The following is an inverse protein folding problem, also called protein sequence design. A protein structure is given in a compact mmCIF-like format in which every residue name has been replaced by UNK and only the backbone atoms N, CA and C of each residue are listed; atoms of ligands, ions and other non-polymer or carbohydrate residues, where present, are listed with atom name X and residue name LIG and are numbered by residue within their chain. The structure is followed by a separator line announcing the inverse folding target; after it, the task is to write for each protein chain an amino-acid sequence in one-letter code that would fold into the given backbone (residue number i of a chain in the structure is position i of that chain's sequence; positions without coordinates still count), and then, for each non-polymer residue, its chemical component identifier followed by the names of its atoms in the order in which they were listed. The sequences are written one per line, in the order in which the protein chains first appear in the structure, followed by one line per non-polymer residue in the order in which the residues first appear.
data_IF_944980708670
#
_entry.id   IF_944980708670
#
_cell.length_a   1.000
_cell.length_b   1.000
_cell.length_c   1.000
_cell.angle_alpha   90.00
_cell.angle_beta   90.00
_cell.angle_gamma   90.00
#
_symmetry.space_group_name_H-M   'P 1'
#
loop_
_entity.id
_entity.type
_entity.pdbx_description
1 polymer ?
#
# COMPACT_ATOMS: atom_id res chain seq x y z
N UNK A 1 -8.93 -47.37 9.96
CA UNK A 1 -9.44 -46.64 9.13
C UNK A 1 -8.33 -45.69 8.56
N UNK A 2 -7.75 -45.53 7.17
CA UNK A 2 -6.77 -45.06 7.57
C UNK A 2 -7.51 -43.36 6.71
N UNK A 3 -6.87 -42.09 6.90
CA UNK A 3 -7.20 -41.28 6.28
C UNK A 3 -6.52 -41.06 5.15
N UNK A 4 -6.84 -40.76 3.80
CA UNK A 4 -6.93 -40.36 2.33
C UNK A 4 -5.48 -38.68 2.62
N UNK A 5 -4.38 -39.36 1.97
CA UNK A 5 -3.25 -38.28 2.17
C UNK A 5 -4.12 -36.51 1.88
N UNK A 6 -4.73 -36.68 0.66
CA UNK A 6 -5.51 -34.98 1.08
C UNK A 6 -6.51 -34.81 1.93
N UNK A 7 -7.07 -35.28 2.58
CA UNK A 7 -7.57 -35.23 3.88
C UNK A 7 -6.70 -35.03 4.97
N UNK A 8 -5.62 -35.48 5.22
CA UNK A 8 -4.94 -35.85 5.66
C UNK A 8 -4.12 -33.92 5.72
N UNK A 9 -3.46 -33.76 4.36
CA UNK A 9 -3.07 -32.09 4.52
C UNK A 9 -4.18 -31.16 4.36
N UNK A 10 -5.67 -31.62 4.14
CA UNK A 10 -6.56 -30.29 4.20
C UNK A 10 -6.44 -30.08 6.13
N UNK A 11 -6.81 -31.57 6.63
CA UNK A 11 -7.11 -31.12 8.06
C UNK A 11 -5.86 -30.44 9.15
N UNK A 12 -4.52 -30.78 8.57
CA UNK A 12 -3.73 -29.85 8.73
C UNK A 12 -3.11 -28.60 8.88
N UNK A 13 -3.50 -28.59 7.59
CA UNK A 13 -3.88 -27.15 7.31
C UNK A 13 -5.21 -26.09 8.15
N UNK A 14 -6.17 -27.04 8.31
CA UNK A 14 -7.21 -26.33 9.05
C UNK A 14 -6.86 -26.38 10.49
N UNK A 15 -5.99 -27.17 10.96
CA UNK A 15 -5.51 -27.31 12.41
C UNK A 15 -4.18 -26.41 12.69
N UNK A 16 -3.55 -25.66 11.79
CA UNK A 16 -2.44 -24.83 11.55
C UNK A 16 -2.84 -23.39 11.62
N UNK A 17 -4.34 -23.57 10.83
CA UNK A 17 -5.19 -22.10 10.96
C UNK A 17 -5.55 -21.79 12.09
N UNK A 18 -6.40 -23.32 12.69
CA UNK A 18 -7.02 -22.61 13.81
C UNK A 18 -6.01 -22.63 15.26
N UNK A 19 -5.11 -23.44 15.03
CA UNK A 19 -4.11 -22.82 16.26
C UNK A 19 -3.59 -21.18 16.12
N UNK A 20 -3.15 -20.68 14.01
CA UNK A 20 -2.70 -19.54 14.40
C UNK A 20 -4.09 -18.24 14.86
N UNK A 21 -4.99 -19.14 15.26
CA UNK A 21 -6.46 -17.99 15.74
C UNK A 21 -6.38 -17.73 17.03
N UNK A 22 -5.59 -18.80 17.58
CA UNK A 22 -5.80 -19.02 18.88
C UNK A 22 -7.19 -19.61 19.32
N UNK A 23 -7.81 -20.20 18.19
CA UNK A 23 -9.11 -21.14 18.36
C UNK A 23 -9.30 -22.25 19.25
N UNK A 24 -10.33 -22.75 20.45
CA UNK A 24 -10.26 -23.66 20.93
C UNK A 24 -11.09 -24.90 20.18
N UNK A 25 -11.31 -24.67 18.99
CA UNK A 25 -11.96 -25.74 18.20
C UNK A 25 -11.30 -26.48 18.07
N UNK A 26 -10.20 -27.49 18.12
CA UNK A 26 -9.12 -27.81 17.25
C UNK A 26 -9.67 -29.62 17.58
N UNK A 27 -10.59 -29.89 18.71
CA UNK A 27 -10.92 -30.96 18.60
C UNK A 27 -12.22 -31.22 18.03
N UNK A 28 -12.66 -30.43 17.45
CA UNK A 28 -14.03 -30.41 16.59
C UNK A 28 -13.51 -30.76 15.10
N UNK A 29 -12.15 -29.85 14.69
CA UNK A 29 -11.86 -30.44 13.42
C UNK A 29 -11.38 -31.62 13.34
N UNK A 30 -10.38 -32.22 14.43
CA UNK A 30 -10.16 -33.87 14.28
C UNK A 30 -11.44 -34.48 14.19
N UNK A 31 -12.50 -34.28 14.96
CA UNK A 31 -13.80 -35.04 14.24
C UNK A 31 -14.69 -34.55 13.52
N UNK A 32 -14.28 -33.71 12.66
CA UNK A 32 -14.94 -33.62 11.14
C UNK A 32 -14.18 -33.90 10.15
N UNK A 33 -12.75 -34.82 10.53
CA UNK A 33 -12.44 -35.36 9.56
C UNK A 33 -12.05 -36.74 9.87
N UNK A 34 -12.78 -36.97 10.90
CA UNK A 34 -13.04 -38.72 11.40
C UNK A 34 -11.57 -39.37 11.19
N UNK A 35 -10.26 -38.47 12.12
CA UNK A 35 -9.24 -38.88 11.66
C UNK A 35 -8.88 -39.43 12.98
N UNK A 36 -8.23 -40.96 12.54
CA UNK A 36 -8.17 -41.48 14.39
C UNK A 36 -6.48 -40.49 15.16
N UNK A 37 -6.95 -40.16 16.22
CA UNK A 37 -5.92 -39.36 17.06
C UNK A 37 -4.64 -39.91 16.65
N UNK A 38 -4.37 -41.51 16.67
CA UNK A 38 -2.76 -42.05 16.69
C UNK A 38 -2.07 -41.44 15.17
N UNK A 39 -2.53 -40.72 14.13
CA UNK A 39 -2.37 -40.61 12.98
C UNK A 39 -1.95 -39.17 13.21
N UNK A 40 -3.00 -38.76 14.31
CA UNK A 40 -3.00 -37.02 13.80
C UNK A 40 -1.81 -36.60 15.19
N UNK A 41 -1.75 -37.02 15.88
CA UNK A 41 -1.43 -36.21 17.51
C UNK A 41 0.23 -36.14 17.58
N UNK A 42 0.94 -36.53 16.59
CA UNK A 42 2.66 -36.54 15.64
C UNK A 42 2.52 -34.96 15.68
N UNK A 43 1.63 -34.69 14.46
CA UNK A 43 1.91 -33.50 13.95
C UNK A 43 1.31 -32.38 14.58
N UNK A 44 -0.01 -32.99 15.64
CA UNK A 44 -0.39 -31.55 16.70
C UNK A 44 0.86 -31.25 17.95
N UNK A 45 1.65 -32.06 18.18
CA UNK A 45 2.53 -31.91 19.13
C UNK A 45 3.69 -31.22 18.40
N UNK A 46 3.87 -31.44 17.42
CA UNK A 46 4.99 -30.57 16.23
C UNK A 46 4.44 -28.91 16.13
N UNK A 47 3.35 -28.99 15.48
CA UNK A 47 2.75 -28.01 14.98
C UNK A 47 2.29 -26.62 16.54
N UNK A 48 1.96 -27.72 17.46
CA UNK A 48 2.04 -26.77 18.75
C UNK A 48 3.19 -26.44 19.42
N UNK A 49 4.36 -26.76 19.06
CA UNK A 49 5.69 -26.58 19.69
C UNK A 49 6.39 -25.55 18.88
N UNK A 50 5.56 -25.56 17.48
CA UNK A 50 6.36 -24.63 16.62
C UNK A 50 5.47 -23.28 16.91
N UNK A 51 4.22 -23.31 16.96
CA UNK A 51 3.53 -21.90 16.72
C UNK A 51 3.80 -21.50 17.93
N UNK A 52 4.26 -21.80 19.58
CA UNK A 52 5.01 -21.41 20.54
C UNK A 52 6.42 -20.60 20.40
N UNK A 53 7.25 -21.17 19.34
CA UNK A 53 8.43 -20.88 19.36
C UNK A 53 8.26 -19.12 18.47
N UNK A 54 7.12 -18.86 17.64
CA UNK A 54 7.08 -18.21 16.56
C UNK A 54 6.52 -16.53 17.88
N UNK A 55 7.45 -15.99 17.18
CA UNK A 55 6.96 -14.58 17.52
C UNK A 55 5.93 -13.65 16.56
N UNK A 56 5.39 -13.03 17.32
CA UNK A 56 3.77 -12.34 16.59
C UNK A 56 4.48 -11.08 15.93
N UNK A 57 4.37 -10.86 14.79
CA UNK A 57 5.32 -9.68 14.12
C UNK A 57 3.83 -8.97 13.75
N UNK A 58 3.54 -7.81 13.91
CA UNK A 58 3.02 -6.77 13.27
C UNK A 58 3.20 -5.92 11.67
N UNK A 59 2.16 -6.57 10.38
CA UNK A 59 2.76 -6.01 9.37
C UNK A 59 2.69 -4.67 9.19
N UNK A 60 4.12 -4.19 8.44
CA UNK A 60 4.42 -2.79 8.58
C UNK A 60 2.91 -1.95 7.98
N UNK A 61 2.97 -0.38 8.18
CA UNK A 61 1.79 0.30 7.89
C UNK A 61 1.95 0.46 5.83
N UNK A 62 3.06 -0.01 5.39
CA UNK A 62 3.73 -0.14 4.22
C UNK A 62 3.06 -0.87 3.64
N UNK A 63 3.47 -1.78 3.94
CA UNK A 63 2.54 -3.49 3.53
C UNK A 63 1.49 -3.68 3.58
N UNK A 64 0.88 -3.59 4.66
CA UNK A 64 -1.22 -2.88 4.45
C UNK A 64 -1.72 -2.21 3.50
N UNK A 65 -1.29 -1.64 3.57
CA UNK A 65 -1.27 0.13 1.90
C UNK A 65 -1.19 -0.71 0.99
N UNK A 66 0.10 -1.48 0.27
CA UNK A 66 0.35 -2.24 -0.59
C UNK A 66 -0.85 -3.36 -1.15
N UNK A 67 -0.83 -3.88 0.26
CA UNK A 67 -1.61 -5.20 -0.16
C UNK A 67 -3.33 -4.93 -0.62
N UNK A 68 -3.38 -3.63 0.45
CA UNK A 68 -5.35 -2.85 -0.04
C UNK A 68 -5.52 -2.46 -1.50
N UNK A 69 -3.97 -1.84 -1.86
CA UNK A 69 -4.37 -1.43 -3.43
C UNK A 69 -4.01 -2.96 -4.19
N UNK A 70 -3.69 -3.49 -4.11
CA UNK A 70 -3.61 -4.78 -5.14
C UNK A 70 -5.00 -5.41 -4.71
N UNK A 71 -5.23 -5.46 -3.83
CA UNK A 71 -6.54 -6.37 -3.65
C UNK A 71 -8.10 -5.98 -4.24
N UNK A 72 -7.69 -4.66 -4.01
CA UNK A 72 -8.60 -3.23 -4.86
C UNK A 72 -8.87 -2.90 -6.42
N UNK A 73 -7.68 -3.59 -6.67
CA UNK A 73 -7.16 -3.22 -8.02
C UNK A 73 -6.97 -1.71 -8.42
N UNK A 74 -6.60 -1.36 -7.59
CA UNK A 74 -6.45 -0.01 -7.40
C UNK A 74 -4.82 0.30 -8.33
N UNK A 75 -4.38 0.55 -8.87
CA UNK A 75 -2.77 1.07 -9.44
C UNK A 75 -2.50 2.12 -8.62
N UNK A 76 -1.94 1.51 -7.67
CA UNK A 76 -0.93 2.49 -6.59
C UNK A 76 0.00 3.72 -7.68
N UNK A 77 -0.81 4.36 -7.84
CA UNK A 77 -0.26 5.96 -9.23
C UNK A 77 1.01 6.08 -7.97
N UNK A 78 2.24 5.74 -8.68
CA UNK A 78 3.62 5.78 -8.08
C UNK A 78 4.02 6.96 -9.17
N UNK A 79 3.60 8.11 -8.63
CA UNK A 79 3.65 9.53 -9.70
C UNK A 79 4.97 9.87 -9.48
N UNK A 80 5.90 9.16 -8.61
CA UNK A 80 7.65 9.25 -8.41
C UNK A 80 8.32 8.04 -9.08
N UNK A 81 7.66 6.87 -9.59
CA UNK A 81 8.21 6.29 -10.43
C UNK A 81 8.19 6.09 -11.92
N UNK A 82 7.00 7.20 -12.03
CA UNK A 82 6.60 7.80 -13.73
C UNK A 82 7.84 8.98 -13.93
N UNK A 83 8.35 9.53 -12.95
CA UNK A 83 8.84 10.58 -13.20
C UNK A 83 10.40 10.04 -13.03
N UNK A 84 10.87 8.88 -12.74
CA UNK A 84 12.01 8.45 -12.93
C UNK A 84 12.19 7.65 -14.26
N UNK A 85 11.15 7.60 -14.99
CA UNK A 85 11.48 7.04 -16.77
C UNK A 85 10.91 7.88 -17.69
N UNK A 86 10.78 9.11 -17.41
CA UNK A 86 10.62 10.06 -18.44
C UNK A 86 11.56 10.18 -19.21
N UNK A 87 11.54 10.02 -20.43
CA UNK A 87 13.07 10.41 -21.51
C UNK A 87 13.79 12.37 -21.17
N UNK A 88 14.96 12.20 -21.09
CA UNK A 88 15.41 13.46 -21.39
C UNK A 88 14.76 14.43 -22.13
N UNK A 89 14.40 14.16 -23.47
CA UNK A 89 13.87 14.88 -24.25
C UNK A 89 12.39 15.79 -23.52
N UNK A 90 11.75 14.86 -22.82
CA UNK A 90 10.07 15.34 -22.18
C UNK A 90 10.76 16.66 -20.77
N UNK A 91 11.90 16.28 -20.25
CA UNK A 91 12.25 16.82 -19.22
C UNK A 91 12.36 18.45 -19.91
N UNK A 92 13.32 18.59 -20.98
CA UNK A 92 13.67 19.80 -21.71
C UNK A 92 12.46 20.43 -22.31
N UNK A 93 11.52 19.68 -22.74
CA UNK A 93 9.61 19.99 -23.55
C UNK A 93 9.19 20.66 -21.92
N UNK A 94 9.46 20.19 -20.70
CA UNK A 94 8.52 20.35 -19.70
C UNK A 94 9.24 22.06 -19.29
N UNK A 95 10.76 22.14 -19.19
CA UNK A 95 11.08 23.02 -18.78
C UNK A 95 10.84 24.73 -20.28
N UNK A 96 10.74 24.02 -21.19
CA UNK A 96 10.37 24.99 -22.11
C UNK A 96 9.16 25.57 -22.33
N UNK A 97 7.88 24.95 -21.92
CA UNK A 97 6.63 25.26 -21.69
C UNK A 97 6.42 25.96 -20.40
N UNK A 98 7.39 25.72 -19.45
CA UNK A 98 7.23 26.17 -18.19
C UNK A 98 7.99 27.91 -18.69
N UNK A 99 8.83 27.78 -18.80
CA UNK A 99 9.62 29.11 -19.30
C UNK A 99 8.43 30.09 -20.50
N UNK A 100 8.13 29.33 -21.12
CA UNK A 100 7.13 30.21 -22.18
C UNK A 100 6.15 30.49 -21.70
N UNK A 101 5.64 29.86 -20.95
CA UNK A 101 4.18 30.05 -20.23
C UNK A 101 4.62 30.88 -18.79
N UNK A 102 5.14 31.49 -18.33
CA UNK A 102 5.62 32.32 -17.40
C UNK A 102 6.10 33.51 -18.17
N UNK A 103 6.93 33.41 -19.12
CA UNK A 103 7.22 34.83 -19.85
C UNK A 103 5.71 34.80 -20.29
N UNK A 104 4.88 34.27 -20.94
CA UNK A 104 3.46 34.89 -21.55
C UNK A 104 2.95 35.92 -20.52
N UNK A 105 2.47 35.25 -19.15
CA UNK A 105 1.68 35.24 -18.24
C UNK A 105 2.54 36.87 -17.74
N UNK A 106 4.20 37.03 -17.16
CA UNK A 106 4.08 38.44 -17.16
C UNK A 106 4.55 39.50 -18.36
N UNK A 107 4.15 39.17 -19.37
CA UNK A 107 4.24 39.68 -20.47
C UNK A 107 2.48 40.26 -20.52
N UNK A 108 1.80 39.80 -19.87
CA UNK A 108 0.61 40.02 -20.32
C UNK A 108 0.38 40.68 -18.43
N UNK A 109 0.69 40.64 -18.00
CA UNK A 109 0.23 41.25 -16.67
C UNK A 109 1.10 42.82 -16.40
N UNK A 110 2.04 42.83 -17.51
CA UNK A 110 3.00 44.17 -17.74
C UNK A 110 2.08 44.97 -18.33
N UNK A 111 1.14 45.07 -19.14
CA UNK A 111 -0.19 45.58 -20.15
C UNK A 111 -1.10 45.66 -19.44
N UNK A 112 -1.60 45.23 -18.36
CA UNK A 112 -2.11 45.76 -17.04
C UNK A 112 -2.19 46.57 -16.31
N UNK A 113 -0.78 47.02 -16.46
CA UNK A 113 -0.50 48.44 -14.82
C UNK A 113 -0.89 49.79 -14.91
N UNK A 114 -1.84 50.32 -14.90
CA UNK A 114 -1.69 51.62 -15.30
C UNK A 114 -0.43 52.78 -14.88
N UNK A 115 -0.10 53.05 -15.59
CA UNK A 115 1.16 54.06 -15.34
C UNK A 115 0.78 55.14 -14.45
N UNK A 116 1.34 55.28 -13.14
CA UNK A 116 1.42 55.96 -11.72
C UNK A 116 1.26 57.26 -12.87
N UNK A 117 0.28 58.10 -13.02
CA UNK A 117 0.33 59.61 -13.11
C UNK A 117 1.40 60.42 -11.90
N UNK A 118 2.63 60.87 -12.37
CA UNK A 118 2.89 61.61 -11.20
C UNK A 118 2.06 63.00 -10.69
N UNK A 119 1.79 63.19 -9.45
CA UNK A 119 1.01 63.63 -8.52
C UNK A 119 1.46 65.36 -9.11
N UNK A 120 0.60 65.98 -9.37
CA UNK A 120 1.24 67.77 -10.23
C UNK A 120 0.15 68.01 -8.15
N UNK A 121 1.51 68.40 -7.68
CA UNK A 121 1.26 69.56 -6.03
C UNK A 121 0.57 70.08 -6.39
N UNK A 122 -0.93 70.48 -6.40
CA UNK A 122 -1.59 72.00 -6.51
C UNK A 122 -0.89 72.98 -5.17
N UNK A 123 0.17 73.42 -5.57
CA UNK A 123 0.77 74.62 -4.63
C UNK A 123 -0.41 75.33 -4.87
N UNK A 124 -1.63 75.50 -3.12
CA UNK A 124 -2.32 76.69 -3.18
C UNK A 124 -2.15 76.51 -1.54
N UNK A 125 -0.87 77.55 -1.13
CA UNK A 125 -1.12 78.51 0.21
C UNK A 125 -0.14 79.50 0.31
N UNK A 126 -0.45 80.66 0.41
CA UNK A 126 0.77 81.41 0.29
C UNK A 126 0.59 83.10 -0.07
#
# INVERSE_FOLDING_TARGET
MTISDTQMQDLLAALTEALRADDANVDALITQYDAPMREVAPFLALISRLHRSYVRVQPSRRFTRRLRAELLGTPQTDVIARIRYLPARVQIAALVALVAGITMLLTRLRFLLPVPRPQTSDLGLG
#
